data_IF_265001670918
#
_entry.id   IF_265001670918
#
_cell.length_a   1.000
_cell.length_b   1.000
_cell.length_c   1.000
_cell.angle_alpha   90.00
_cell.angle_beta   90.00
_cell.angle_gamma   90.00
#
_symmetry.space_group_name_H-M   'P 1'
#
loop_
_entity.id
_entity.type
_entity.pdbx_description
1 polymer ?
#
# COMPACT_ATOMS: atom_id res chain seq x y z
N UNK A 1 -16.87 27.16 -4.77
CA UNK A 1 -17.24 27.33 -6.29
C UNK A 1 -18.42 27.30 -6.75
N UNK A 2 -19.53 28.63 -7.10
CA UNK A 2 -20.79 28.19 -7.40
C UNK A 2 -21.14 28.18 -8.92
N UNK A 3 -21.52 27.10 -9.34
CA UNK A 3 -22.06 26.71 -10.53
C UNK A 3 -22.84 27.76 -11.38
N UNK A 4 -22.76 27.62 -12.58
CA UNK A 4 -24.03 28.86 -13.33
C UNK A 4 -24.89 28.34 -13.57
N UNK A 5 -26.09 29.04 -13.64
CA UNK A 5 -27.36 28.31 -13.65
C UNK A 5 -27.93 27.27 -15.22
N UNK A 6 -27.14 27.71 -16.05
CA UNK A 6 -26.90 26.66 -16.98
C UNK A 6 -26.19 25.26 -16.84
N UNK A 7 -25.22 25.41 -15.96
CA UNK A 7 -24.70 24.16 -15.43
C UNK A 7 -25.34 23.17 -14.24
N UNK A 8 -25.94 24.10 -13.33
CA UNK A 8 -27.44 23.69 -12.17
C UNK A 8 -28.63 23.41 -13.26
N UNK A 9 -28.86 23.64 -14.16
CA UNK A 9 -29.81 23.18 -14.71
C UNK A 9 -29.17 21.61 -16.03
N UNK A 10 -28.11 21.61 -16.27
CA UNK A 10 -27.62 20.27 -16.56
C UNK A 10 -27.11 19.50 -16.24
N UNK A 11 -26.85 19.29 -14.96
CA UNK A 11 -26.43 18.54 -13.76
C UNK A 11 -27.94 17.93 -13.33
N UNK A 12 -28.86 18.44 -13.09
CA UNK A 12 -30.06 18.38 -12.90
C UNK A 12 -30.83 17.04 -13.79
N UNK A 13 -30.75 17.91 -15.32
CA UNK A 13 -31.07 17.00 -16.23
C UNK A 13 -30.18 15.57 -15.89
N UNK A 14 -28.99 15.15 -15.83
CA UNK A 14 -28.41 14.42 -15.56
C UNK A 14 -28.58 13.42 -14.46
N UNK A 15 -28.80 14.24 -13.25
CA UNK A 15 -29.17 13.33 -12.05
C UNK A 15 -30.51 12.56 -11.99
N UNK A 16 -31.24 13.03 -12.68
CA UNK A 16 -32.50 12.73 -13.07
C UNK A 16 -32.93 11.29 -14.01
N UNK A 17 -31.87 11.16 -14.84
CA UNK A 17 -31.88 9.98 -15.86
C UNK A 17 -30.98 9.04 -15.08
N UNK A 18 -29.70 9.29 -14.44
CA UNK A 18 -28.93 8.00 -13.93
C UNK A 18 -28.50 8.09 -12.61
N UNK A 19 -28.27 6.91 -11.91
CA UNK A 19 -27.73 7.02 -10.58
C UNK A 19 -26.57 7.50 -10.24
N UNK A 20 -26.51 8.36 -9.50
CA UNK A 20 -25.27 8.53 -9.57
C UNK A 20 -23.67 7.73 -8.60
N UNK A 21 -22.47 7.52 -9.06
CA UNK A 21 -21.75 6.70 -8.75
C UNK A 21 -21.46 6.76 -7.37
N UNK A 22 -22.38 6.99 -6.38
CA UNK A 22 -22.10 7.63 -4.71
C UNK A 22 -22.95 6.11 -4.69
N UNK A 23 -24.02 5.77 -5.14
CA UNK A 23 -25.12 5.51 -4.89
C UNK A 23 -25.43 4.01 -5.76
N UNK A 24 -24.13 3.58 -6.49
CA UNK A 24 -23.85 2.26 -7.37
C UNK A 24 -23.19 1.54 -5.83
N UNK A 25 -23.83 0.11 -5.78
CA UNK A 25 -22.80 -1.03 -5.14
C UNK A 25 -22.14 -1.19 -5.40
N UNK A 26 -20.45 0.09 -4.99
CA UNK A 26 -19.31 -0.08 -5.33
C UNK A 26 -18.34 0.17 -4.00
N UNK A 27 -17.46 -0.35 -3.49
CA UNK A 27 -16.56 0.15 -2.75
C UNK A 27 -15.82 0.98 -3.37
N UNK A 28 -15.57 2.02 -2.96
CA UNK A 28 -14.52 3.34 -3.67
C UNK A 28 -13.78 3.16 -2.64
N UNK A 29 -12.12 2.75 -2.71
CA UNK A 29 -11.18 2.50 -1.77
C UNK A 29 -10.01 3.42 -2.21
N UNK A 30 -9.62 3.98 -1.28
CA UNK A 30 -8.05 4.75 -1.51
C UNK A 30 -6.96 3.49 -2.15
N UNK A 31 -6.12 3.83 -2.37
CA UNK A 31 -5.02 2.91 -2.98
C UNK A 31 -4.65 3.00 -1.45
N UNK A 32 -2.75 2.22 -1.56
CA UNK A 32 -2.04 1.95 -0.83
C UNK A 32 -1.32 3.21 0.10
N UNK A 33 -0.86 3.44 1.09
CA UNK A 33 -0.23 4.19 1.21
C UNK A 33 1.10 3.54 2.00
N UNK A 34 1.96 3.71 1.08
CA UNK A 34 3.62 3.33 1.15
C UNK A 34 4.12 4.15 2.29
N UNK A 35 3.81 5.48 2.80
CA UNK A 35 4.60 6.63 2.88
C UNK A 35 5.90 6.85 2.61
N UNK A 36 6.89 5.88 1.84
CA UNK A 36 8.08 6.23 1.17
C UNK A 36 8.38 4.83 0.44
N UNK A 37 7.85 5.71 -0.70
CA UNK A 37 7.70 4.51 -2.23
C UNK A 37 8.91 3.98 -2.75
N UNK A 38 10.27 4.90 -2.40
CA UNK A 38 11.41 3.94 -2.88
C UNK A 38 11.74 3.32 -2.25
N UNK A 39 11.53 2.72 -1.16
CA UNK A 39 11.75 1.40 -0.15
C UNK A 39 11.07 0.40 -0.37
N UNK A 40 9.56 0.90 -0.63
CA UNK A 40 8.39 -0.17 -0.70
C UNK A 40 8.12 -0.47 -1.99
N UNK A 41 8.29 0.23 -3.08
CA UNK A 41 7.85 -0.42 -4.58
C UNK A 41 9.67 -0.77 -5.17
N UNK A 42 9.14 -2.02 -5.95
CA UNK A 42 10.56 -2.20 -6.47
C UNK A 42 10.15 -2.62 -8.16
N UNK A 43 10.86 -2.78 -9.11
CA UNK A 43 11.12 -3.55 -9.93
C UNK A 43 11.74 -5.14 -9.97
N UNK A 44 10.87 -5.77 -11.53
CA UNK A 44 10.95 -6.85 -11.76
C UNK A 44 12.78 -7.15 -11.50
N UNK A 45 13.43 -6.64 -11.61
CA UNK A 45 14.94 -7.10 -11.34
C UNK A 45 15.24 -6.85 -9.77
N UNK A 46 14.58 -6.19 -8.92
CA UNK A 46 15.24 -6.20 -7.66
C UNK A 46 14.10 -6.96 -7.21
N UNK A 47 13.24 -7.48 -7.50
CA UNK A 47 12.14 -8.57 -7.32
C UNK A 47 12.79 -9.70 -6.98
N UNK A 48 13.11 -10.48 -8.12
CA UNK A 48 13.97 -11.43 -8.41
C UNK A 48 15.22 -11.40 -7.71
N UNK A 49 16.45 -10.67 -7.59
CA UNK A 49 17.34 -10.29 -6.51
C UNK A 49 16.71 -10.63 -5.75
N UNK A 50 15.90 -10.22 -5.01
CA UNK A 50 15.80 -10.42 -3.41
C UNK A 50 15.05 -12.13 -3.31
N UNK A 51 14.06 -12.18 -3.98
CA UNK A 51 14.06 -13.86 -4.04
C UNK A 51 14.38 -14.66 -4.35
N UNK A 52 15.71 -14.23 -4.88
CA UNK A 52 16.77 -15.31 -5.74
C UNK A 52 17.61 -15.65 -3.85
N UNK A 53 17.59 -14.50 -2.97
CA UNK A 53 18.72 -14.20 -2.05
C UNK A 53 17.79 -14.95 -1.07
N UNK A 54 16.58 -14.97 -0.83
CA UNK A 54 15.51 -15.32 -0.01
C UNK A 54 14.42 -16.09 -0.84
N UNK A 55 14.34 -17.00 -0.86
CA UNK A 55 12.94 -17.35 -1.41
C UNK A 55 11.70 -17.12 -0.87
N UNK A 56 11.46 -16.95 0.62
CA UNK A 56 10.29 -16.89 1.42
C UNK A 56 9.71 -15.05 1.21
N UNK A 57 11.01 -14.80 0.49
CA UNK A 57 10.48 -13.16 0.51
C UNK A 57 9.36 -12.65 -0.62
N UNK A 58 9.24 -13.94 -1.53
CA UNK A 58 7.97 -13.89 -2.71
C UNK A 58 6.76 -13.55 -2.07
N UNK A 59 6.44 -14.22 -0.84
CA UNK A 59 4.83 -14.17 -0.06
C UNK A 59 4.59 -12.97 0.27
N UNK A 60 5.48 -11.92 0.42
CA UNK A 60 5.01 -10.54 0.74
C UNK A 60 5.15 -9.56 -0.39
N UNK A 61 5.60 -10.12 -1.47
CA UNK A 61 6.10 -9.17 -2.65
C UNK A 61 5.23 -9.25 -3.55
N UNK A 62 3.92 -8.42 -4.31
CA UNK A 62 2.67 -8.16 -4.64
C UNK A 62 2.92 -7.03 -5.62
N UNK A 63 2.67 -7.57 -6.90
CA UNK A 63 2.63 -6.76 -7.88
C UNK A 63 1.68 -5.54 -7.81
N UNK A 64 1.85 -4.40 -8.13
CA UNK A 64 1.21 -3.38 -7.76
C UNK A 64 0.80 -2.33 -9.17
N UNK A 65 -0.24 -1.83 -9.31
CA UNK A 65 -0.82 -0.77 -10.28
C UNK A 65 -0.95 0.39 -9.79
N UNK A 66 -0.05 1.62 -10.75
CA UNK A 66 0.04 3.01 -9.87
C UNK A 66 -1.15 3.86 -11.00
N UNK A 67 -1.71 4.66 -10.42
CA UNK A 67 -2.47 5.67 -11.39
C UNK A 67 -2.43 6.14 -12.80
N UNK A 68 -1.28 5.87 -13.03
CA UNK A 68 -0.66 6.13 -14.07
C UNK A 68 -0.29 5.16 -15.12
N UNK A 69 -0.40 4.02 -14.73
CA UNK A 69 -0.33 2.93 -15.44
C UNK A 69 -2.32 2.12 -16.05
N UNK A 70 -2.96 2.88 -15.57
CA UNK A 70 -4.64 2.70 -15.55
C UNK A 70 -5.37 3.72 -16.71
N UNK A 71 -5.85 2.93 -17.37
CA UNK A 71 -6.16 3.64 -18.88
C UNK A 71 -7.91 3.42 -19.04
N UNK A 72 -8.67 3.99 -19.77
CA UNK A 72 -10.24 3.99 -19.60
C UNK A 72 -10.81 2.70 -19.97
N UNK A 73 -10.06 1.65 -20.34
CA UNK A 73 -10.45 0.23 -21.16
C UNK A 73 -9.41 -0.52 -20.57
N UNK A 74 -8.61 -0.26 -19.74
CA UNK A 74 -7.52 -1.55 -19.48
C UNK A 74 -6.26 -0.87 -18.50
N UNK A 75 -5.16 -1.55 -18.39
CA UNK A 75 -3.82 -1.32 -18.17
C UNK A 75 -2.88 -2.03 -18.55
N UNK A 76 -1.80 -1.28 -18.32
CA UNK A 76 -0.07 -1.26 -18.60
C UNK A 76 0.55 -1.81 -17.15
N UNK A 77 1.00 -3.02 -17.25
CA UNK A 77 1.46 -3.35 -16.52
C UNK A 77 3.39 -3.31 -16.34
N UNK A 78 3.43 -2.63 -15.51
CA UNK A 78 5.14 -1.84 -15.26
C UNK A 78 5.96 -2.45 -14.83
N UNK A 79 5.95 -3.60 -14.19
CA UNK A 79 6.80 -4.67 -13.85
C UNK A 79 6.91 -4.28 -12.66
N UNK A 80 5.97 -3.54 -11.70
CA UNK A 80 6.21 -3.44 -10.33
C UNK A 80 5.67 -4.17 -9.13
N UNK A 81 6.51 -3.87 -8.42
CA UNK A 81 6.24 -4.77 -7.32
C UNK A 81 6.04 -4.04 -5.69
N UNK A 82 5.24 -4.06 -4.96
CA UNK A 82 4.72 -3.66 -3.68
C UNK A 82 5.46 -4.67 -2.77
N UNK A 83 6.28 -4.41 -1.67
CA UNK A 83 6.53 -4.81 -0.53
C UNK A 83 5.88 -4.64 0.37
N UNK A 84 4.64 -5.92 0.35
CA UNK A 84 3.44 -5.77 1.48
C UNK A 84 3.70 -6.10 2.79
N UNK A 85 4.12 -4.89 4.09
CA UNK A 85 4.03 -5.35 5.33
C UNK A 85 3.68 -4.78 6.16
N UNK A 86 2.46 -5.98 6.92
CA UNK A 86 1.78 -5.25 7.75
C UNK A 86 2.37 -4.49 9.09
N UNK A 87 1.63 -4.09 9.83
CA UNK A 87 2.15 -4.12 11.39
C UNK A 87 2.26 -4.89 12.11
N UNK A 88 3.21 -4.97 12.97
CA UNK A 88 3.72 -6.17 13.80
C UNK A 88 4.12 -7.36 13.13
N UNK A 89 4.76 -7.25 11.46
CA UNK A 89 5.17 -8.34 10.97
C UNK A 89 5.94 -9.07 10.81
N UNK A 90 6.67 -10.07 11.33
CA UNK A 90 5.91 -11.08 10.74
C UNK A 90 4.58 -11.34 11.65
N UNK A 91 4.59 -11.12 13.47
CA UNK A 91 3.65 -12.05 14.04
C UNK A 91 1.93 -11.40 14.22
N UNK A 92 1.90 -10.18 13.23
CA UNK A 92 0.29 -9.96 12.96
C UNK A 92 -0.68 -11.23 13.26
N UNK A 93 -0.66 -12.29 12.86
CA UNK A 93 -1.61 -13.32 12.75
C UNK A 93 -0.89 -14.18 14.18
N UNK A 94 0.03 -14.36 14.61
CA UNK A 94 0.30 -15.11 15.83
C UNK A 94 0.36 -14.52 16.96
N UNK A 95 0.25 -12.95 17.24
CA UNK A 95 0.36 -12.31 18.26
C UNK A 95 -0.80 -10.58 17.88
N UNK A 96 -1.88 -10.88 18.12
CA UNK A 96 -3.02 -9.97 17.54
C UNK A 96 -2.47 -9.00 18.91
N UNK A 97 -2.39 -9.07 19.86
CA UNK A 97 -2.26 -8.56 21.19
C UNK A 97 -0.94 -7.47 21.24
N UNK A 98 -0.25 -7.77 20.11
CA UNK A 98 0.78 -6.66 19.79
C UNK A 98 0.05 -5.35 20.08
N UNK A 99 0.79 -4.25 20.64
CA UNK A 99 0.36 -2.95 20.61
C UNK A 99 1.58 -1.96 20.42
N UNK A 100 1.41 -1.35 19.41
CA UNK A 100 3.07 -0.23 19.15
C UNK A 100 4.14 -1.25 18.52
N UNK A 101 5.36 -0.42 18.44
CA UNK A 101 6.61 -0.99 17.45
C UNK A 101 7.01 -1.85 18.90
N UNK A 102 7.33 -3.62 17.68
CA UNK A 102 7.74 -4.43 18.67
C UNK A 102 9.52 -4.89 18.59
N UNK A 103 10.07 -4.93 19.35
CA UNK A 103 11.30 -5.18 18.99
C UNK A 103 11.39 -6.82 18.56
N UNK A 104 9.98 -7.55 19.44
CA UNK A 104 10.37 -8.85 18.97
C UNK A 104 9.74 -9.16 17.36
N UNK A 105 8.93 -8.57 16.79
CA UNK A 105 8.13 -8.25 15.49
C UNK A 105 9.57 -7.92 14.79
N UNK A 106 10.49 -6.80 15.16
CA UNK A 106 12.03 -6.56 14.30
C UNK A 106 12.35 -7.83 13.95
N UNK A 107 12.81 -8.32 15.13
CA UNK A 107 13.55 -9.57 15.81
C UNK A 107 13.19 -10.83 14.67
N UNK A 108 12.19 -10.73 14.59
CA UNK A 108 11.45 -11.82 14.01
C UNK A 108 11.25 -12.14 12.57
N UNK A 109 10.68 -10.42 11.93
CA UNK A 109 11.16 -10.32 10.73
C UNK A 109 12.48 -10.23 9.91
N UNK A 110 13.69 -9.82 10.52
CA UNK A 110 15.49 -9.96 10.63
C UNK A 110 15.58 -11.46 10.21
N UNK A 111 15.54 -11.69 11.11
CA UNK A 111 15.57 -13.70 11.09
C UNK A 111 14.66 -14.48 9.80
N UNK A 112 13.72 -13.90 9.72
CA UNK A 112 12.68 -15.01 8.72
C UNK A 112 12.53 -14.19 7.41
N UNK A 113 13.13 -13.08 7.16
CA UNK A 113 13.21 -12.23 5.93
C UNK A 113 14.42 -11.36 5.51
N UNK A 114 15.54 -12.03 5.88
CA UNK A 114 16.84 -11.30 5.64
C UNK A 114 17.26 -10.22 4.59
N UNK A 115 16.83 -10.85 3.57
CA UNK A 115 16.91 -9.94 1.99
C UNK A 115 15.80 -8.61 2.43
N UNK A 116 14.56 -8.91 2.74
CA UNK A 116 13.95 -7.14 2.83
C UNK A 116 14.16 -6.93 3.99
N UNK A 117 14.37 -7.58 5.05
CA UNK A 117 14.77 -6.65 5.99
C UNK A 117 16.16 -5.50 5.69
N UNK A 118 17.33 -6.13 4.84
CA UNK A 118 18.84 -5.61 4.96
C UNK A 118 18.15 -4.42 3.71
N UNK A 119 17.12 -4.89 2.57
CA UNK A 119 16.84 -4.05 1.86
C UNK A 119 16.17 -2.23 2.10
N UNK A 120 15.03 -2.83 2.98
CA UNK A 120 14.61 -1.50 3.92
C UNK A 120 15.64 -0.94 4.72
N UNK A 121 17.11 -2.10 5.57
CA UNK A 121 17.72 -1.32 6.63
C UNK A 121 18.65 -0.07 5.57
N UNK A 122 18.21 0.12 4.33
CA UNK A 122 19.26 1.06 3.55
C UNK A 122 18.39 2.34 3.93
N UNK A 123 17.02 2.19 4.06
CA UNK A 123 16.24 3.41 4.29
C UNK A 123 15.60 3.46 5.30
N UNK A 124 16.63 3.10 6.31
CA UNK A 124 16.02 2.89 8.12
C UNK A 124 16.02 4.55 8.68
N UNK A 125 16.48 5.34 7.93
CA UNK A 125 16.38 6.64 8.69
C UNK A 125 15.33 7.46 8.11
N UNK A 126 14.63 7.54 6.81
CA UNK A 126 13.82 7.79 6.15
C UNK A 126 12.51 7.49 6.74
N UNK A 127 12.39 6.35 6.64
CA UNK A 127 11.44 5.35 6.95
C UNK A 127 11.36 5.45 8.04
N UNK A 128 12.04 5.64 9.39
CA UNK A 128 11.62 5.53 10.87
C UNK A 128 11.21 7.89 11.13
N UNK A 129 11.26 8.27 9.73
CA UNK A 129 11.39 9.82 9.82
C UNK A 129 9.75 10.33 8.76
N UNK A 130 9.49 9.38 8.27
CA UNK A 130 7.77 9.42 7.42
C UNK A 130 6.26 9.88 8.36
N UNK A 131 6.25 9.31 9.49
CA UNK A 131 5.03 9.75 10.13
C UNK A 131 5.46 9.74 11.90
N UNK A 132 5.82 11.28 11.94
CA UNK A 132 6.63 10.86 13.63
C UNK A 132 5.81 10.86 14.58
N UNK A 133 4.53 10.79 14.42
CA UNK A 133 3.12 10.67 15.18
C UNK A 133 3.02 8.99 15.46
N UNK A 134 3.43 8.24 14.79
CA UNK A 134 2.95 6.94 14.82
C UNK A 134 3.85 5.79 14.17
N UNK A 135 4.85 5.85 13.58
CA UNK A 135 6.14 5.26 13.05
C UNK A 135 7.14 4.98 14.47
N UNK A 136 7.08 3.79 15.35
CA UNK A 136 7.90 3.63 16.03
C UNK A 136 6.54 3.29 17.36
N UNK A 137 5.59 4.00 17.34
CA UNK A 137 4.65 4.12 18.09
C UNK A 137 3.88 3.43 18.09
N UNK A 138 3.10 3.34 16.83
CA UNK A 138 2.01 2.20 16.56
C UNK A 138 1.96 1.15 15.75
N UNK A 139 3.55 1.19 15.11
CA UNK A 139 3.73 -0.15 14.08
C UNK A 139 5.27 0.75 14.02
N UNK A 140 6.19 -0.86 13.48
CA UNK A 140 7.50 -0.74 13.39
C UNK A 140 7.81 0.34 11.96
N UNK A 141 9.09 0.79 12.00
CA UNK A 141 9.26 1.79 11.25
C UNK A 141 9.44 0.70 9.61
N UNK A 142 9.91 -0.51 9.43
CA UNK A 142 9.70 -1.32 8.43
C UNK A 142 7.99 -1.49 7.95
N UNK A 143 7.41 -1.00 8.62
CA UNK A 143 5.72 -1.54 8.37
C UNK A 143 5.68 -0.65 7.28
N UNK A 144 3.77 -1.07 6.75
CA UNK A 144 2.99 0.28 5.52
C UNK A 144 2.44 1.36 6.96
N UNK A 145 2.40 2.32 6.47
CA UNK A 145 1.45 3.13 7.54
C UNK A 145 0.09 2.39 7.48
N UNK A 146 -0.66 2.08 6.16
CA UNK A 146 -1.76 1.29 6.89
C UNK A 146 -1.55 0.44 7.29
N UNK A 147 -2.91 -0.16 8.77
CA UNK A 147 -3.47 -0.87 9.22
C UNK A 147 -3.80 -2.36 7.86
N UNK A 148 -3.04 -3.06 7.55
CA UNK A 148 -3.30 -3.64 6.41
C UNK A 148 -4.31 -4.93 6.21
N UNK A 149 -5.26 -4.68 7.53
CA UNK A 149 -6.07 -5.91 7.80
C UNK A 149 -6.66 -6.11 6.26
N UNK A 150 -7.43 -4.67 5.60
CA UNK A 150 -8.57 -5.06 4.63
C UNK A 150 -8.06 -5.67 3.18
N UNK A 151 -7.05 -5.71 2.95
CA UNK A 151 -6.08 -5.93 1.48
C UNK A 151 -5.28 -6.98 1.42
N UNK A 152 -5.05 -7.84 2.54
CA UNK A 152 -4.15 -9.18 2.91
C UNK A 152 -5.06 -10.16 1.96
N UNK A 153 -5.72 -10.45 2.03
CA UNK A 153 -7.58 -11.22 1.99
C UNK A 153 -7.53 -10.68 0.47
N UNK A 154 -7.42 -9.67 -0.55
CA UNK A 154 -8.14 -9.71 -1.70
C UNK A 154 -6.53 -9.90 -2.54
N UNK A 155 -6.89 -11.23 -2.49
CA UNK A 155 -5.91 -11.62 -4.31
C UNK A 155 -6.25 -10.96 -5.91
N UNK A 156 -6.22 -9.39 -5.56
CA UNK A 156 -6.35 -8.60 -6.59
C UNK A 156 -4.88 -7.72 -6.59
N UNK A 157 -4.51 -7.20 -7.94
CA UNK A 157 -3.45 -6.36 -7.75
C UNK A 157 -4.25 -4.91 -6.83
N UNK A 158 -2.87 -4.50 -6.42
CA UNK A 158 -3.01 -3.52 -5.39
C UNK A 158 -2.74 -2.08 -6.56
N UNK A 159 -4.10 -1.26 -6.12
CA UNK A 159 -3.49 -0.37 -7.04
C UNK A 159 -3.16 0.95 -6.28
N UNK A 160 -2.51 1.58 -6.13
CA UNK A 160 -1.26 2.95 -5.89
C UNK A 160 -2.35 3.98 -6.13
N UNK A 161 -3.08 4.81 -5.23
CA UNK A 161 -3.91 6.59 -5.74
C UNK A 161 -2.79 7.21 -5.35
N UNK A 162 -2.39 8.34 -6.15
CA UNK A 162 -1.38 9.12 -4.95
C UNK A 162 -2.74 10.01 -4.85
N UNK A 163 -2.42 10.55 -3.42
CA UNK A 163 -3.12 11.82 -3.03
C UNK A 163 -2.05 12.87 -3.14
N UNK A 164 -2.28 13.51 -3.79
CA UNK A 164 -1.55 15.00 -4.08
C UNK A 164 -1.71 15.57 -2.53
N UNK A 165 -0.36 15.86 -1.85
CA UNK A 165 -0.41 16.78 -0.92
C UNK A 165 -0.99 18.29 -1.57
#
# INVERSE_FOLDING_TARGET
MILSDIEQRIKAKIEAIDTPLKDWDIQINRGILTGFNDAFIIDGKKRTELIAQDPKSAEIIRPILRGREIKRYGYVFADLYLLFIPWHFPLHQIKPEIKGASKEAEKAFENQYPAIYNHLLQYKTELSNRNKAETGIHYEWYALQRWGANYWEKKVFLILFYLFS
#
